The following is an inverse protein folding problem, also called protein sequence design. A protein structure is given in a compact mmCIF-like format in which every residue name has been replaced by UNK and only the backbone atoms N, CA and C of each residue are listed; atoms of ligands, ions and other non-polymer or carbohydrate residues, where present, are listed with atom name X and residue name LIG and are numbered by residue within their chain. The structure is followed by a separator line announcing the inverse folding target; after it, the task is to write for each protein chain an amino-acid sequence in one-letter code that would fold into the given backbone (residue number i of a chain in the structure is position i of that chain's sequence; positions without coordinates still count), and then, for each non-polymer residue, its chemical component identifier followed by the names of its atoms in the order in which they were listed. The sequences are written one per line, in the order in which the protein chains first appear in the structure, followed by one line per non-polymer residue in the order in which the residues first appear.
data_IF_054827199969
#
_entry.id   IF_054827199969
#
_cell.length_a   1.000
_cell.length_b   1.000
_cell.length_c   1.000
_cell.angle_alpha   90.00
_cell.angle_beta   90.00
_cell.angle_gamma   90.00
#
_symmetry.space_group_name_H-M   'P 1'
#
loop_
_entity.id
_entity.type
_entity.pdbx_description
1 polymer ?
#
# COMPACT_ATOMS: atom_id res chain seq x y z
N UNK A 1 -12.05 9.70 -15.39
CA UNK A 1 -11.17 8.96 -14.72
C UNK A 1 -10.66 9.50 -13.75
N UNK A 2 -10.48 9.06 -12.35
CA UNK A 2 -9.94 9.17 -11.33
C UNK A 2 -8.65 9.99 -11.28
N UNK A 3 -8.47 11.00 -10.43
CA UNK A 3 -7.69 11.92 -10.47
C UNK A 3 -6.95 12.18 -9.30
N UNK A 4 -7.01 10.93 -8.17
CA UNK A 4 -7.00 10.98 -6.97
C UNK A 4 -5.63 9.84 -6.89
N UNK A 5 -4.80 10.05 -6.07
CA UNK A 5 -3.70 8.95 -5.49
C UNK A 5 -4.63 7.46 -5.36
N UNK A 6 -4.63 6.64 -5.31
CA UNK A 6 -4.29 5.19 -5.34
C UNK A 6 -3.67 4.60 -4.38
N UNK A 7 -3.51 3.56 -3.58
CA UNK A 7 -2.54 3.35 -3.17
C UNK A 7 -3.16 1.71 -3.48
N UNK A 8 -1.77 1.03 -3.52
CA UNK A 8 -1.83 -0.04 -3.59
C UNK A 8 -1.04 -0.99 -2.25
N UNK A 9 -1.96 -2.34 -1.49
CA UNK A 9 -1.26 -2.64 -0.84
C UNK A 9 -1.27 -4.04 -0.06
N UNK A 10 -0.20 -5.00 -0.24
CA UNK A 10 0.02 -6.48 0.13
C UNK A 10 -0.71 -6.68 1.58
N UNK A 11 -2.17 -7.40 1.40
CA UNK A 11 -2.67 -7.54 3.05
C UNK A 11 -2.50 -9.12 3.51
N UNK A 12 -2.61 -9.37 4.66
CA UNK A 12 -3.02 -10.55 5.41
C UNK A 12 -4.72 -10.34 5.28
N UNK A 13 -5.05 -11.97 5.86
CA UNK A 13 -6.56 -11.91 5.76
C UNK A 13 -7.00 -10.61 7.23
N UNK A 14 -6.34 -11.05 8.44
CA UNK A 14 -6.37 -9.93 9.22
C UNK A 14 -5.87 -8.26 9.11
N UNK A 15 -5.77 -7.96 7.69
CA UNK A 15 -5.57 -6.99 6.90
C UNK A 15 -4.07 -5.80 7.72
N UNK A 16 -3.16 -6.93 8.31
CA UNK A 16 -2.37 -6.15 8.48
C UNK A 16 -1.30 -6.20 6.98
N UNK A 17 -0.72 -4.92 7.09
CA UNK A 17 0.12 -4.39 6.03
C UNK A 17 1.26 -4.81 5.68
N UNK A 18 1.73 -5.56 4.55
CA UNK A 18 2.94 -6.18 4.19
C UNK A 18 4.31 -5.33 3.80
N UNK A 19 3.52 -4.85 2.66
CA UNK A 19 3.72 -3.75 1.99
C UNK A 19 2.86 -2.88 1.35
N UNK A 20 3.10 -1.65 0.90
CA UNK A 20 1.77 -0.74 0.23
C UNK A 20 3.19 0.10 -0.90
N UNK A 21 2.70 0.93 -1.61
CA UNK A 21 2.68 1.34 -2.64
C UNK A 21 1.77 2.32 -3.15
N UNK A 22 2.09 3.64 -3.86
CA UNK A 22 0.79 4.86 -4.41
C UNK A 22 1.00 5.06 -5.70
N UNK A 23 0.31 5.13 -6.33
CA UNK A 23 0.50 5.83 -8.11
C UNK A 23 -0.51 6.49 -8.15
N UNK A 24 -0.81 7.78 -9.31
CA UNK A 24 -1.25 8.19 -9.88
C UNK A 24 -2.25 7.64 -10.70
N UNK A 25 -3.39 7.53 -11.21
CA UNK A 25 -4.04 7.00 -11.93
C UNK A 25 -4.10 8.08 -13.29
N UNK A 26 -3.04 7.60 -14.63
CA UNK A 26 -2.91 7.90 -16.05
C UNK A 26 -1.15 8.22 -16.19
N UNK A 27 -0.54 8.44 -14.68
CA UNK A 27 1.19 8.12 -14.88
C UNK A 27 1.54 6.95 -14.45
N UNK A 28 0.67 6.10 -13.82
CA UNK A 28 0.71 4.65 -13.83
C UNK A 28 -0.02 3.99 -13.37
N UNK A 29 -0.13 2.26 -13.15
CA UNK A 29 -1.29 1.79 -13.17
C UNK A 29 -1.14 0.58 -11.66
N UNK A 30 -2.33 0.17 -11.25
CA UNK A 30 -2.30 -0.76 -10.03
C UNK A 30 -1.23 -1.86 -10.83
N UNK A 31 -0.96 -2.40 -11.67
CA UNK A 31 -0.27 -3.39 -12.32
C UNK A 31 1.27 -3.17 -12.42
N UNK A 32 1.41 -2.13 -12.63
CA UNK A 32 2.96 -1.78 -12.83
C UNK A 32 3.11 -1.35 -11.25
N UNK A 33 2.19 -0.90 -10.56
CA UNK A 33 2.91 -0.60 -8.96
C UNK A 33 2.90 -1.56 -7.95
N UNK A 34 2.06 -2.94 -8.75
CA UNK A 34 2.27 -4.49 -8.09
C UNK A 34 3.80 -4.83 -8.23
N UNK A 35 4.27 -4.95 -9.62
CA UNK A 35 5.23 -5.62 -9.93
C UNK A 35 6.74 -4.85 -9.11
N UNK A 36 6.35 -3.31 -9.42
CA UNK A 36 7.50 -3.00 -8.36
C UNK A 36 7.68 -3.44 -6.66
N UNK A 37 6.62 -3.47 -6.21
CA UNK A 37 6.51 -4.23 -4.50
C UNK A 37 7.11 -5.77 -4.75
N UNK A 38 6.41 -6.39 -6.14
CA UNK A 38 6.64 -7.93 -6.28
C UNK A 38 8.80 -7.82 -6.25
N UNK A 39 8.84 -6.47 -6.73
CA UNK A 39 10.97 -6.73 -7.23
C UNK A 39 11.15 -6.55 -5.66
N UNK A 40 10.92 -5.79 -4.76
CA UNK A 40 11.33 -5.06 -4.02
C UNK A 40 11.26 -6.26 -2.95
N UNK A 41 9.89 -6.81 -2.61
CA UNK A 41 9.67 -8.05 -1.80
C UNK A 41 10.45 -9.28 -2.14
N UNK A 42 11.33 -9.78 -3.50
CA UNK A 42 12.07 -10.48 -3.72
C UNK A 42 13.78 -10.25 -3.89
N UNK A 43 13.67 -8.80 -3.61
CA UNK A 43 15.19 -8.71 -3.67
C UNK A 43 15.67 -8.73 -1.70
N UNK A 44 14.43 -8.75 -0.81
CA UNK A 44 14.35 -8.90 0.75
C UNK A 44 14.62 -10.39 0.85
N UNK A 45 14.67 -11.00 -0.45
CA UNK A 45 14.34 -12.75 0.07
C UNK A 45 13.62 -12.94 1.14
N UNK A 46 13.15 -12.33 1.19
CA UNK A 46 12.09 -12.21 2.40
C UNK A 46 10.66 -13.34 1.93
N UNK A 47 10.53 -14.34 3.28
CA UNK A 47 9.32 -15.25 3.10
C UNK A 47 7.67 -14.49 2.66
N UNK A 48 7.43 -14.54 2.15
CA UNK A 48 5.78 -14.14 1.90
C UNK A 48 4.62 -14.05 2.94
N UNK A 49 4.91 -13.67 3.97
CA UNK A 49 4.21 -14.13 5.52
C UNK A 49 4.08 -12.71 6.04
N UNK A 50 2.82 -12.75 7.22
CA UNK A 50 2.75 -11.42 7.29
C UNK A 50 3.43 -11.70 8.36
N UNK A 51 4.79 -10.07 9.07
CA UNK A 51 5.45 -10.51 10.24
C UNK A 51 4.57 -10.14 11.41
N UNK A 52 3.28 -10.34 11.29
CA UNK A 52 2.37 -10.04 12.93
C UNK A 52 1.77 -11.02 13.09
N UNK A 53 0.90 -11.91 12.15
CA UNK A 53 0.53 -12.73 12.32
C UNK A 53 0.44 -14.33 12.18
N UNK A 54 1.91 -14.18 11.06
CA UNK A 54 2.45 -15.30 10.38
C UNK A 54 1.54 -15.64 9.02
N UNK A 55 0.46 -15.36 8.63
CA UNK A 55 -0.08 -15.88 7.51
C UNK A 55 0.82 -15.44 6.50
N UNK A 56 0.62 -16.80 5.85
CA UNK A 56 0.50 -16.95 3.98
C UNK A 56 -0.03 -16.27 2.95
N UNK A 57 -1.71 -16.29 3.54
CA UNK A 57 -2.63 -15.98 2.69
C UNK A 57 -2.31 -14.12 2.42
N UNK A 58 -1.47 -13.82 1.42
CA UNK A 58 -1.45 -12.16 1.14
C UNK A 58 -2.49 -12.22 -0.54
N UNK A 59 -2.96 -10.88 -0.47
CA UNK A 59 -3.36 -10.51 -1.70
C UNK A 59 -3.25 -9.05 -1.43
N UNK A 60 -2.74 -8.27 -2.68
CA UNK A 60 -3.24 -7.22 -3.15
C UNK A 60 -4.40 -6.72 -3.01
N UNK A 61 -4.46 -5.03 -2.44
CA UNK A 61 -5.72 -4.29 -2.32
C UNK A 61 -5.44 -2.95 -3.19
N UNK A 62 -6.33 -2.86 -4.21
CA UNK A 62 -6.01 -1.38 -4.25
C UNK A 62 -7.30 -0.16 -3.38
N UNK A 63 -6.73 0.90 -3.67
CA UNK A 63 -8.39 1.80 -2.30
C UNK A 63 -7.70 3.30 -3.21
N UNK A 64 -8.79 4.11 -3.34
CA UNK A 64 -8.66 5.40 -3.46
C UNK A 64 -8.36 6.18 -2.40
N UNK A 65 -7.57 7.51 -2.56
CA UNK A 65 -7.14 7.78 -0.81
C UNK A 65 -8.11 9.40 -1.14
N UNK A 66 -7.81 10.07 -0.34
CA UNK A 66 -8.09 11.54 -0.45
C UNK A 66 -7.26 12.40 -1.18
N UNK A 67 -6.11 12.22 -1.31
CA UNK A 67 -5.26 13.25 -2.23
C UNK A 67 -5.45 13.10 -3.27
N UNK A 68 -4.67 14.29 -4.20
CA UNK A 68 -4.81 14.50 -5.77
C UNK A 68 -3.43 14.60 -6.21
N UNK A 69 -2.58 14.56 -5.65
CA UNK A 69 -0.92 14.16 -5.94
C UNK A 69 -0.14 13.80 -4.68
N UNK A 70 0.87 12.80 -5.36
CA UNK A 70 1.78 11.86 -4.66
C UNK A 70 2.38 13.20 -3.63
N UNK A 71 2.60 14.10 -3.69
CA UNK A 71 3.28 15.43 -3.11
C UNK A 71 2.72 15.44 -2.05
N UNK A 72 1.60 15.58 -2.16
CA UNK A 72 0.31 15.61 -0.87
C UNK A 72 -0.03 14.50 -0.54
N UNK A 73 0.27 13.60 -0.67
CA UNK A 73 0.01 12.12 -0.14
C UNK A 73 1.86 11.64 0.81
N UNK A 74 2.81 12.10 0.17
CA UNK A 74 4.02 12.01 0.77
C UNK A 74 4.26 12.18 2.08
N UNK A 75 3.94 13.56 2.87
CA UNK A 75 4.41 13.52 4.14
C UNK A 75 3.15 12.60 5.40
N UNK A 76 2.16 11.97 4.70
CA UNK A 76 1.03 11.33 5.57
C UNK A 76 1.68 9.97 5.38
N UNK A 77 1.94 9.47 4.05
CA UNK A 77 2.61 8.25 3.80
C UNK A 77 3.93 7.98 4.83
N UNK A 78 4.86 8.86 4.79
CA UNK A 78 6.15 9.00 5.55
C UNK A 78 5.59 8.68 7.34
N UNK A 79 4.07 9.40 7.55
CA UNK A 79 3.81 9.37 9.01
C UNK A 79 3.61 8.10 9.12
N UNK A 80 2.88 7.27 8.49
CA UNK A 80 2.24 6.09 8.46
C UNK A 80 3.61 4.63 8.78
N UNK A 81 4.04 5.28 7.62
CA UNK A 81 5.52 3.93 7.45
C UNK A 81 6.00 4.19 8.89
N UNK A 82 6.67 5.38 9.49
CA UNK A 82 6.82 5.25 10.97
C UNK A 82 6.49 4.70 12.06
N UNK A 83 4.55 4.73 11.63
CA UNK A 83 4.20 4.26 12.78
C UNK A 83 4.24 2.67 12.92
N UNK A 84 4.38 2.20 11.95
CA UNK A 84 3.96 0.79 11.54
C UNK A 84 2.86 0.32 11.45
N UNK A 85 1.66 1.11 11.89
CA UNK A 85 0.71 0.58 12.01
C UNK A 85 -0.31 0.86 10.75
N UNK A 86 0.12 0.16 9.99
CA UNK A 86 -0.21 0.37 8.23
C UNK A 86 -2.05 -0.07 8.19
N UNK A 87 -2.39 -0.84 9.12
CA UNK A 87 -4.21 -1.08 9.37
C UNK A 87 -4.73 -0.09 9.48
N UNK A 88 -5.15 0.22 10.48
CA UNK A 88 -5.41 1.71 11.21
C UNK A 88 -5.39 2.98 10.44
N UNK A 89 -3.78 3.50 9.91
CA UNK A 89 -4.13 4.43 9.45
C UNK A 89 -4.41 4.45 7.81
N UNK A 90 -4.73 3.40 7.41
CA UNK A 90 -5.55 3.74 5.88
C UNK A 90 -7.16 3.93 6.11
N UNK A 91 -7.66 3.34 6.91
CA UNK A 91 -8.94 4.35 6.46
C UNK A 91 -8.98 5.71 7.03
N UNK A 92 -8.07 6.55 7.27
CA UNK A 92 -8.10 7.73 8.11
C UNK A 92 -7.29 8.50 6.30
N UNK A 93 -6.88 7.63 5.33
CA UNK A 93 -6.77 7.27 3.90
C UNK A 93 -7.79 8.03 3.07
N UNK A 94 -8.37 6.66 3.55
CA UNK A 94 -9.79 6.20 2.10
C UNK A 94 -11.16 7.65 2.52
N UNK A 95 -10.90 7.96 3.08
CA UNK A 95 -11.72 9.72 3.55
C UNK A 95 -13.07 8.94 4.15
N UNK A 96 -13.32 7.91 4.81
CA UNK A 96 -14.56 7.59 5.78
C UNK A 96 -14.33 8.19 7.04
#
# INVERSE_FOLDING_TARGET
MSTKVRLVQLLCPNRHAIVAGAYLPGESTFDDTVAVLRNKLQALEAEWRCGICGSRRLAFEDAETRFRSLEQAAPELARLQAKGDWGVALRNLLGN
#
